data_IF_863682417993
#
_entry.id   IF_863682417993
#
_cell.length_a   1.000
_cell.length_b   1.000
_cell.length_c   1.000
_cell.angle_alpha   90.00
_cell.angle_beta   90.00
_cell.angle_gamma   90.00
#
_symmetry.space_group_name_H-M   'P 1'
#
loop_
_entity.id
_entity.type
_entity.pdbx_description
1 polymer ?
#
# COMPACT_ATOMS: atom_id res chain seq x y z
N UNK A 1 9.03 27.59 -22.87
CA UNK A 1 9.85 27.29 -22.26
C UNK A 1 10.42 26.12 -22.99
N UNK A 2 12.02 26.11 -23.50
CA UNK A 2 12.15 24.32 -23.23
C UNK A 2 11.70 23.29 -22.76
N UNK A 3 11.11 22.04 -23.01
CA UNK A 3 10.61 20.97 -21.75
C UNK A 3 12.25 20.29 -21.96
N UNK A 4 12.13 20.58 -20.22
CA UNK A 4 13.63 19.76 -20.50
C UNK A 4 13.24 18.17 -20.51
N UNK A 5 13.74 17.39 -21.17
CA UNK A 5 13.74 16.15 -21.06
C UNK A 5 14.83 15.49 -19.74
N UNK A 6 14.36 15.12 -18.96
CA UNK A 6 14.55 14.19 -17.95
C UNK A 6 15.46 12.80 -18.66
N UNK A 7 15.99 12.26 -18.83
CA UNK A 7 16.52 10.67 -19.11
C UNK A 7 15.35 10.13 -18.47
N UNK A 8 14.91 8.91 -19.34
CA UNK A 8 13.84 7.91 -18.97
C UNK A 8 14.94 6.14 -18.59
N UNK A 9 14.81 6.39 -17.47
CA UNK A 9 14.56 4.38 -17.38
C UNK A 9 14.06 3.99 -17.70
N UNK A 10 14.35 2.63 -18.30
CA UNK A 10 12.81 1.74 -18.60
C UNK A 10 13.47 0.43 -17.93
N UNK A 11 14.66 -0.25 -17.53
CA UNK A 11 15.27 -1.51 -17.49
C UNK A 11 15.50 -2.15 -15.74
N UNK A 12 15.53 -0.78 -15.11
CA UNK A 12 16.08 -0.99 -13.36
C UNK A 12 16.28 -0.18 -12.73
N UNK A 13 15.67 -0.42 -11.02
CA UNK A 13 15.70 0.49 -10.77
C UNK A 13 16.51 0.38 -9.39
N UNK A 14 18.07 0.60 -9.76
CA UNK A 14 18.72 0.18 -9.29
C UNK A 14 19.52 0.26 -7.47
N UNK A 15 18.38 1.86 -7.13
CA UNK A 15 18.10 1.64 -5.88
C UNK A 15 16.99 0.78 -4.89
N UNK A 16 16.46 0.46 -5.96
CA UNK A 16 15.63 -0.90 -4.92
C UNK A 16 16.39 -2.19 -4.54
N UNK A 17 16.32 -1.89 -2.97
CA UNK A 17 17.10 -3.40 -2.75
C UNK A 17 16.00 -4.05 -2.07
N UNK A 18 15.15 -5.35 -2.67
CA UNK A 18 14.23 -5.70 -2.00
C UNK A 18 14.85 -7.01 -1.00
N UNK A 19 15.83 -7.64 -0.27
CA UNK A 19 16.48 -8.09 0.41
C UNK A 19 16.22 -7.27 1.72
N UNK A 20 16.94 -6.47 1.57
CA UNK A 20 16.98 -4.97 2.61
C UNK A 20 15.34 -4.53 3.13
N UNK A 21 14.42 -4.71 2.02
CA UNK A 21 13.23 -4.29 2.51
C UNK A 21 12.29 -5.75 3.17
N UNK A 22 12.73 -7.13 2.90
CA UNK A 22 12.48 -8.28 3.67
C UNK A 22 12.90 -7.78 4.93
N UNK A 23 14.40 -7.64 5.01
CA UNK A 23 14.97 -7.28 6.76
C UNK A 23 14.55 -6.14 7.72
N UNK A 24 13.64 -5.30 6.50
CA UNK A 24 13.44 -4.62 7.79
C UNK A 24 11.83 -4.80 8.09
N UNK A 25 11.13 -5.65 7.39
CA UNK A 25 9.83 -6.17 7.48
C UNK A 25 9.91 -7.23 8.92
N UNK A 26 11.02 -7.82 8.74
CA UNK A 26 11.49 -8.98 10.11
C UNK A 26 11.78 -7.84 11.07
N UNK A 27 12.71 -7.10 11.00
CA UNK A 27 12.89 -6.31 12.02
C UNK A 27 11.92 -5.68 12.67
N UNK A 28 10.56 -4.64 12.01
CA UNK A 28 9.33 -4.35 12.54
C UNK A 28 8.65 -5.52 13.30
N UNK A 29 8.55 -6.43 12.86
CA UNK A 29 8.16 -7.79 13.69
C UNK A 29 8.82 -8.27 14.49
N UNK A 30 9.98 -8.02 14.91
CA UNK A 30 11.47 -8.65 15.77
C UNK A 30 10.70 -7.47 17.14
N UNK A 31 10.90 -6.25 16.75
CA UNK A 31 10.54 -5.07 17.87
C UNK A 31 8.50 -5.21 18.27
N UNK A 32 7.90 -5.22 17.43
CA UNK A 32 6.74 -5.54 17.49
C UNK A 32 6.30 -6.46 19.04
N UNK A 33 7.02 -7.67 18.47
CA UNK A 33 6.83 -8.95 19.41
C UNK A 33 8.09 -8.37 20.86
N UNK A 34 8.69 -8.06 20.38
CA UNK A 34 9.60 -7.42 22.01
C UNK A 34 8.67 -6.68 22.63
N UNK A 35 7.74 -5.96 22.19
CA UNK A 35 6.80 -4.84 22.81
C UNK A 35 5.43 -5.34 23.11
N UNK A 36 5.19 -6.53 22.83
CA UNK A 36 3.61 -7.08 23.09
C UNK A 36 2.53 -6.03 22.05
N UNK A 37 3.45 -5.72 20.74
CA UNK A 37 2.69 -5.23 19.66
C UNK A 37 2.07 -6.04 18.77
N UNK A 38 0.95 -6.36 18.37
CA UNK A 38 0.69 -6.97 17.22
C UNK A 38 0.53 -6.26 16.11
N UNK A 39 1.84 -6.25 15.32
CA UNK A 39 1.72 -5.65 13.75
C UNK A 39 0.48 -6.63 13.39
N UNK A 40 -0.18 -5.15 12.13
CA UNK A 40 -0.64 -5.96 11.05
C UNK A 40 -0.18 -5.58 9.67
N UNK A 41 0.08 -5.84 8.58
CA UNK A 41 0.70 -5.54 7.93
C UNK A 41 -0.16 -5.44 6.28
N UNK A 42 -0.04 -4.23 5.70
CA UNK A 42 -1.08 -3.14 4.58
C UNK A 42 -0.02 -3.49 3.64
N UNK A 43 -0.89 -4.30 2.48
CA UNK A 43 0.66 -3.69 0.93
C UNK A 43 -0.12 -2.68 0.57
N UNK A 44 0.63 -1.82 -0.36
CA UNK A 44 0.57 -0.76 -0.97
C UNK A 44 -0.24 -0.56 -2.62
N UNK A 45 -1.12 0.16 -2.40
CA UNK A 45 -1.54 0.18 -3.99
C UNK A 45 -1.05 1.13 -4.66
N UNK A 46 -1.34 1.07 -6.19
CA UNK A 46 -0.93 2.46 -6.69
C UNK A 46 -2.00 2.66 -8.22
N UNK A 47 -1.66 3.69 -8.86
CA UNK A 47 -3.02 4.04 -10.00
C UNK A 47 -1.79 3.95 -11.34
N UNK A 48 -0.85 3.56 -11.39
CA UNK A 48 0.56 3.76 -12.51
C UNK A 48 -0.12 3.07 -13.78
N UNK A 49 -1.28 2.10 -13.62
CA UNK A 49 -1.78 1.44 -14.75
C UNK A 49 -3.08 1.77 -14.74
N UNK A 50 -3.71 3.16 -14.76
CA UNK A 50 -5.19 3.20 -14.64
C UNK A 50 -5.42 4.04 -15.62
N UNK A 51 -6.45 4.09 -16.26
CA UNK A 51 -6.82 4.78 -17.51
C UNK A 51 -7.85 5.98 -16.91
N UNK A 52 -7.97 6.03 -16.00
CA UNK A 52 -8.99 7.35 -14.83
C UNK A 52 -7.64 8.86 -15.40
N UNK A 53 -8.05 9.47 -16.59
CA UNK A 53 -7.72 10.22 -16.81
C UNK A 53 -7.71 11.82 -15.68
N UNK A 54 -8.19 11.51 -15.25
CA UNK A 54 -8.01 12.47 -13.46
C UNK A 54 -7.06 12.30 -12.87
N UNK A 55 -6.70 11.10 -12.53
CA UNK A 55 -5.88 10.34 -11.55
C UNK A 55 -4.32 10.91 -12.30
N UNK A 56 -4.32 10.85 -13.49
CA UNK A 56 -3.31 10.52 -14.63
C UNK A 56 -2.83 11.80 -14.35
N UNK A 57 -3.57 12.77 -14.39
CA UNK A 57 -3.52 14.43 -14.26
C UNK A 57 -2.14 14.73 -13.40
N UNK A 58 -2.27 13.76 -12.09
CA UNK A 58 -1.95 14.41 -10.58
C UNK A 58 -0.69 12.99 -10.54
N UNK A 59 -0.22 12.98 -11.72
CA UNK A 59 1.07 11.52 -11.61
C UNK A 59 2.33 12.20 -11.10
N UNK A 60 2.80 12.37 -10.12
CA UNK A 60 4.11 12.62 -10.08
C UNK A 60 5.65 11.98 -9.71
N UNK A 61 4.56 10.25 -8.78
CA UNK A 61 5.95 9.54 -8.32
C UNK A 61 6.30 8.50 -9.42
N UNK A 62 7.19 9.63 -10.09
CA UNK A 62 7.74 8.81 -11.71
C UNK A 62 8.78 9.36 -11.70
N UNK A 63 9.82 10.21 -11.13
CA UNK A 63 10.85 10.55 -10.82
C UNK A 63 11.42 10.77 -9.93
N UNK A 64 13.11 10.27 -9.89
CA UNK A 64 13.71 10.26 -9.08
C UNK A 64 15.35 10.67 -9.20
N UNK A 65 16.15 11.36 -8.28
CA UNK A 65 17.70 12.27 -8.91
C UNK A 65 17.73 12.34 -10.08
N UNK A 66 17.10 13.16 -11.16
CA UNK A 66 16.86 13.80 -12.46
C UNK A 66 16.71 12.59 -13.09
N UNK A 67 16.09 11.15 -13.28
CA UNK A 67 15.73 10.57 -13.66
C UNK A 67 14.17 10.07 -13.49
N UNK A 68 13.59 9.38 -15.00
CA UNK A 68 12.25 9.60 -14.83
C UNK A 68 12.19 8.16 -15.06
N UNK A 69 11.00 7.29 -14.65
CA UNK A 69 10.93 5.77 -14.93
C UNK A 69 9.50 5.57 -15.50
N UNK A 70 9.39 4.51 -16.23
CA UNK A 70 8.20 4.19 -16.80
C UNK A 70 7.12 3.27 -15.60
N UNK A 71 5.56 3.98 -15.39
CA UNK A 71 4.88 3.65 -14.90
C UNK A 71 4.74 2.39 -15.03
N UNK A 72 4.68 1.29 -15.89
CA UNK A 72 4.86 -0.28 -15.88
C UNK A 72 5.38 -0.61 -15.17
N UNK A 73 7.29 0.05 -14.82
CA UNK A 73 8.14 -0.97 -14.41
C UNK A 73 7.66 -0.16 -12.75
N UNK A 74 7.50 0.43 -12.89
CA UNK A 74 7.24 1.09 -11.05
C UNK A 74 6.49 0.26 -10.30
N UNK A 75 4.62 -0.06 -11.08
CA UNK A 75 3.81 -0.89 -10.46
C UNK A 75 4.26 -2.45 -10.67
N UNK A 76 5.27 -2.69 -11.40
CA UNK A 76 5.77 -4.22 -11.79
C UNK A 76 6.51 -4.61 -10.18
N UNK A 77 7.34 -3.53 -9.57
CA UNK A 77 8.41 -2.82 -8.36
C UNK A 77 7.61 -2.91 -7.12
N UNK A 78 6.38 -2.45 -7.31
CA UNK A 78 5.51 -2.52 -6.48
C UNK A 78 5.07 -3.71 -6.03
N UNK A 79 4.17 -4.45 -7.09
CA UNK A 79 4.07 -5.36 -6.99
C UNK A 79 5.00 -6.71 -6.33
N UNK A 80 6.02 -6.98 -6.89
CA UNK A 80 7.16 -7.35 -6.28
C UNK A 80 7.13 -7.23 -4.26
N UNK A 81 7.12 -6.15 -4.32
CA UNK A 81 7.28 -5.27 -2.79
C UNK A 81 6.27 -5.85 -2.06
N UNK A 82 4.92 -5.98 -2.28
CA UNK A 82 3.88 -6.23 -1.81
C UNK A 82 3.76 -7.87 -1.66
N UNK A 83 4.44 -8.75 -2.46
CA UNK A 83 4.36 -10.14 -2.95
C UNK A 83 5.35 -10.03 -1.69
N UNK A 84 6.16 -9.88 -1.25
CA UNK A 84 7.83 -10.29 -0.53
C UNK A 84 6.88 -9.79 0.72
N UNK A 85 5.83 -8.86 1.23
CA UNK A 85 5.12 -8.68 2.14
C UNK A 85 4.33 -9.85 2.73
N UNK A 86 3.85 -10.03 1.37
CA UNK A 86 2.88 -10.97 1.63
C UNK A 86 3.68 -12.39 2.27
N UNK A 87 4.76 -12.84 1.64
CA UNK A 87 5.22 -13.91 1.97
C UNK A 87 6.21 -13.89 3.72
N UNK A 88 6.64 -12.33 4.17
CA UNK A 88 7.04 -11.97 5.27
C UNK A 88 6.29 -12.54 6.21
N UNK A 89 5.20 -11.97 6.24
CA UNK A 89 3.80 -11.99 7.03
C UNK A 89 3.47 -13.23 7.07
N UNK A 90 3.03 -13.93 6.44
CA UNK A 90 2.45 -15.63 6.42
C UNK A 90 3.28 -16.49 6.94
N UNK A 91 5.01 -15.97 6.81
CA UNK A 91 6.25 -16.85 7.31
C UNK A 91 6.24 -16.38 9.13
N UNK A 92 6.01 -15.81 9.41
CA UNK A 92 5.63 -15.20 10.49
C UNK A 92 4.76 -15.00 12.05
N UNK A 93 3.51 -15.49 10.72
CA UNK A 93 2.09 -15.37 11.18
C UNK A 93 1.54 -13.83 11.60
N UNK A 94 2.35 -12.91 10.76
CA UNK A 94 1.63 -11.61 10.94
C UNK A 94 0.51 -11.61 10.04
N UNK A 95 -0.82 -10.66 10.42
CA UNK A 95 -2.12 -10.43 9.59
C UNK A 95 -1.26 -9.20 8.92
N UNK A 96 -1.66 -10.03 7.53
CA UNK A 96 -1.61 -9.03 6.20
C UNK A 96 -2.79 -8.52 5.10
N UNK A 97 -3.55 -7.41 5.26
CA UNK A 97 -4.57 -6.85 4.61
C UNK A 97 -4.09 -6.26 2.86
N UNK A 98 -4.69 -6.83 2.01
CA UNK A 98 -3.83 -7.06 0.90
C UNK A 98 -4.74 -5.72 0.14
N UNK A 99 -4.41 -4.38 0.23
CA UNK A 99 -5.17 -3.25 0.02
C UNK A 99 -4.92 -3.03 -1.10
N UNK A 100 -4.02 -3.25 -1.59
CA UNK A 100 -3.51 -3.40 -3.66
C UNK A 100 -4.66 -4.31 -3.69
N UNK A 101 -5.05 -5.20 -3.56
CA UNK A 101 -6.19 -6.35 -4.24
C UNK A 101 -7.91 -5.53 -4.38
N UNK A 102 -7.74 -4.72 -2.99
CA UNK A 102 -9.27 -4.10 -2.44
C UNK A 102 -9.87 -2.89 -2.52
N UNK A 103 -8.49 -2.18 -2.87
CA UNK A 103 -9.11 -0.69 -3.17
C UNK A 103 -9.10 -0.36 -4.97
N UNK A 104 -10.37 0.59 -5.51
CA UNK A 104 -9.90 0.73 -6.84
C UNK A 104 -8.98 2.01 -7.34
N UNK A 105 -8.15 1.58 -8.35
CA UNK A 105 -6.97 2.21 -8.53
C UNK A 105 -7.21 3.52 -9.14
N UNK A 106 -8.01 4.29 -9.25
CA UNK A 106 -8.85 5.51 -9.92
C UNK A 106 -9.26 6.35 -8.96
N UNK A 107 -10.01 7.87 -9.72
CA UNK A 107 -9.90 8.59 -9.09
C UNK A 107 -11.34 8.66 -7.99
N UNK A 108 -12.14 7.65 -7.77
CA UNK A 108 -12.83 7.24 -7.00
C UNK A 108 -12.57 7.06 -5.50
N UNK A 109 -10.75 6.54 -5.60
CA UNK A 109 -10.11 6.55 -4.21
C UNK A 109 -9.19 6.35 -3.95
N UNK A 110 -8.14 7.83 -5.08
CA UNK A 110 -7.07 8.24 -5.29
C UNK A 110 -6.97 9.75 -5.37
N UNK A 111 -6.08 10.84 -5.03
CA UNK A 111 -5.95 11.58 -5.66
C UNK A 111 -4.66 11.95 -6.77
N UNK A 112 -3.92 10.98 -6.43
CA UNK A 112 -2.42 10.88 -7.55
C UNK A 112 -2.60 9.34 -7.83
N UNK A 113 -0.49 9.24 -7.83
CA UNK A 113 -0.26 7.66 -7.98
C UNK A 113 -0.39 6.74 -7.08
N UNK A 114 -0.71 7.33 -5.53
CA UNK A 114 -0.58 6.73 -4.73
C UNK A 114 -1.80 7.21 -2.92
N UNK A 115 -1.72 8.59 -2.85
CA UNK A 115 -2.39 9.26 -1.87
C UNK A 115 -3.88 8.96 -2.05
N UNK A 116 -4.59 8.56 -1.16
CA UNK A 116 -5.98 8.12 -1.14
C UNK A 116 -6.41 9.66 -1.06
N UNK A 117 -7.83 10.01 -1.65
CA UNK A 117 -8.50 10.59 -1.10
C UNK A 117 -9.88 10.29 0.48
N UNK A 118 -10.44 11.21 0.13
CA UNK A 118 -11.20 10.75 1.52
C UNK A 118 -12.14 9.81 1.20
N UNK A 119 -12.72 9.85 0.49
CA UNK A 119 -13.79 8.11 -0.46
C UNK A 119 -12.62 7.05 -0.01
N UNK A 120 -11.70 7.22 -0.73
CA UNK A 120 -10.71 5.98 -0.49
C UNK A 120 -10.45 5.91 1.08
N UNK A 121 -9.77 6.90 1.79
CA UNK A 121 -9.45 6.61 2.84
C UNK A 121 -10.99 6.25 3.95
N UNK A 122 -11.67 6.84 3.55
CA UNK A 122 -13.01 6.16 3.71
C UNK A 122 -13.48 4.62 3.98
N UNK A 123 -13.30 3.88 2.38
CA UNK A 123 -13.30 2.61 1.78
C UNK A 123 -11.84 2.01 2.41
N UNK A 124 -10.57 2.43 2.64
CA UNK A 124 -9.66 1.66 3.52
C UNK A 124 -9.73 1.57 4.88
N UNK A 125 -10.49 2.60 5.61
CA UNK A 125 -10.85 2.32 6.96
C UNK A 125 -11.66 1.21 7.36
N UNK A 126 -13.06 0.99 6.24
CA UNK A 126 -14.61 0.02 6.17
C UNK A 126 -13.61 -1.36 6.13
N UNK A 127 -12.83 -1.45 5.32
CA UNK A 127 -12.27 -2.81 4.39
C UNK A 127 -11.23 -3.35 5.86
N UNK A 128 -10.36 -2.71 6.36
CA UNK A 128 -9.27 -2.90 7.52
C UNK A 128 -10.17 -3.34 8.31
N UNK A 129 -11.11 -2.32 9.09
CA UNK A 129 -12.17 -2.71 9.85
C UNK A 129 -12.65 -4.16 9.80
N UNK A 130 -13.00 -4.32 8.67
CA UNK A 130 -13.58 -5.54 8.57
C UNK A 130 -12.78 -6.33 8.59
N UNK A 131 -11.65 -6.60 7.96
CA UNK A 131 -10.65 -7.44 7.83
C UNK A 131 -9.91 -7.80 9.86
N UNK A 132 -9.95 -6.95 10.22
CA UNK A 132 -9.43 -6.75 11.84
C UNK A 132 -10.95 -7.71 12.64
N UNK A 133 -11.73 -7.49 12.29
CA UNK A 133 -12.79 -8.33 12.76
C UNK A 133 -13.25 -9.55 12.68
N UNK A 134 -13.23 -9.79 11.55
CA UNK A 134 -13.44 -10.91 10.71
C UNK A 134 -12.20 -12.59 11.17
N UNK A 135 -11.05 -11.56 11.18
CA UNK A 135 -9.71 -11.88 11.96
C UNK A 135 -9.57 -12.11 12.98
N UNK A 136 -10.45 -11.86 13.82
CA UNK A 136 -10.72 -11.60 15.45
C UNK A 136 -9.41 -11.00 16.20
N UNK A 137 -8.79 -9.70 15.71
CA UNK A 137 -7.35 -9.19 15.77
C UNK A 137 -7.68 -7.81 16.87
N UNK A 138 -9.24 -7.94 17.75
CA UNK A 138 -8.94 -7.59 18.66
C UNK A 138 -8.88 -8.39 19.91
N UNK A 139 -8.78 -7.99 21.50
CA UNK A 139 -8.50 -8.30 22.19
C UNK A 139 -10.09 -8.49 23.09
N UNK A 140 -10.87 -7.85 22.60
CA UNK A 140 -11.77 -7.50 23.41
C UNK A 140 -13.23 -7.92 23.16
N UNK A 141 -14.17 -8.74 23.88
CA UNK A 141 -15.41 -8.81 23.54
C UNK A 141 -15.97 -7.51 23.08
N UNK A 142 -16.63 -7.73 21.57
CA UNK A 142 -17.98 -7.20 21.52
C UNK A 142 -18.69 -6.60 22.53
N UNK A 143 -18.58 -5.35 23.11
CA UNK A 143 -19.48 -5.70 24.32
C UNK A 143 -20.59 -4.56 23.94
N UNK A 144 -20.71 -3.77 23.06
CA UNK A 144 -21.45 -2.68 22.91
C UNK A 144 -22.15 -3.16 21.14
N UNK A 145 -23.46 -3.46 21.56
CA UNK A 145 -24.34 -3.66 20.01
C UNK A 145 -24.02 -2.56 18.65
N UNK A 146 -23.79 -3.01 17.55
CA UNK A 146 -23.75 -1.78 16.79
C UNK A 146 -25.12 -1.23 16.40
N UNK A 147 -26.31 -1.47 17.17
CA UNK A 147 -27.53 -0.97 17.08
C UNK A 147 -27.75 0.73 17.36
N UNK A 148 -27.21 1.23 17.78
CA UNK A 148 -27.02 2.95 18.38
C UNK A 148 -26.90 3.66 16.95
N UNK A 149 -26.32 3.68 16.31
CA UNK A 149 -26.07 4.53 15.26
C UNK A 149 -27.31 4.81 14.04
N UNK A 150 -28.23 4.95 14.51
CA UNK A 150 -29.88 5.51 13.69
C UNK A 150 -30.63 6.39 14.28
N UNK A 151 -30.42 7.52 15.20
CA UNK A 151 -31.81 8.56 15.40
C UNK A 151 -30.87 9.65 14.71
#
# INVERSE_FOLDING_TARGET
GKARTVPVSHDRLDWLDTAWYRDNLETIIGICRQHHIQPIFITQPDTWLTKDTLVLNYHWMFGRGGVAYEKPLLHQKLVELNEIMKEVALANNIPCFDAAAALPPDSSAFYDDCHLNPNGSKLMAKLLAKYILHNHLLDTPLSTPLNSINN
#
